data_IF_811311331277
#
_entry.id   IF_811311331277
#
_cell.length_a   1.000
_cell.length_b   1.000
_cell.length_c   1.000
_cell.angle_alpha   90.00
_cell.angle_beta   90.00
_cell.angle_gamma   90.00
#
_symmetry.space_group_name_H-M   'P 1'
#
loop_
_entity.id
_entity.type
_entity.pdbx_description
1 polymer ?
#
# COMPACT_ATOMS: atom_id res chain seq x y z
N UNK A 1 5.03 16.75 -8.91
CA UNK A 1 5.22 15.65 -8.09
C UNK A 1 4.30 16.04 -7.19
N UNK A 2 3.95 14.33 -7.42
CA UNK A 2 2.28 14.06 -6.40
C UNK A 2 2.35 13.92 -4.85
N UNK A 3 2.29 14.46 -4.13
CA UNK A 3 2.76 14.83 -2.45
C UNK A 3 1.99 14.12 -1.68
N UNK A 4 0.80 13.76 -2.57
CA UNK A 4 -0.31 12.41 -2.26
C UNK A 4 0.61 11.26 -2.02
N UNK A 5 1.29 10.71 -3.24
CA UNK A 5 2.21 9.24 -3.41
C UNK A 5 3.60 9.45 -2.26
N UNK A 6 3.71 10.20 -1.67
CA UNK A 6 4.70 10.67 -0.97
C UNK A 6 4.37 10.59 0.33
N UNK A 7 3.40 10.69 1.07
CA UNK A 7 2.92 10.92 1.88
C UNK A 7 1.74 9.47 2.39
N UNK A 8 1.08 9.29 1.18
CA UNK A 8 1.06 7.38 1.39
C UNK A 8 1.93 6.26 1.59
N UNK A 9 2.89 6.87 0.96
CA UNK A 9 4.22 5.83 0.69
C UNK A 9 4.74 5.75 2.31
N UNK A 10 5.23 7.07 2.83
CA UNK A 10 5.51 7.27 4.10
C UNK A 10 4.84 6.64 5.26
N UNK A 11 3.00 6.98 5.56
CA UNK A 11 2.72 5.99 6.21
C UNK A 11 2.24 4.84 5.75
N UNK A 12 2.45 3.85 4.75
CA UNK A 12 2.86 2.98 4.26
C UNK A 12 3.59 2.20 5.02
N UNK A 13 4.99 2.73 4.54
CA UNK A 13 6.33 2.35 5.51
C UNK A 13 6.28 2.15 6.77
N UNK A 14 5.79 2.85 7.01
CA UNK A 14 5.60 2.96 9.00
C UNK A 14 4.39 2.51 9.98
N UNK A 15 3.35 1.81 8.54
CA UNK A 15 2.22 1.25 9.53
C UNK A 15 2.90 0.03 9.61
N UNK A 16 1.74 -1.13 10.47
CA UNK A 16 2.11 -2.32 10.58
C UNK A 16 1.34 -2.67 9.91
N UNK A 17 1.01 -4.39 9.42
CA UNK A 17 0.44 -4.93 8.34
C UNK A 17 -0.24 -5.06 8.05
N UNK A 18 -1.43 -4.68 8.92
CA UNK A 18 -2.91 -4.19 8.70
C UNK A 18 -3.04 -2.81 8.15
N UNK A 19 -2.20 -1.99 8.86
CA UNK A 19 -2.31 -0.48 8.57
C UNK A 19 -2.12 -0.40 7.09
N UNK A 20 -0.68 -0.95 5.99
CA UNK A 20 -0.49 -1.12 4.79
C UNK A 20 -1.73 -1.82 4.15
N UNK A 21 -2.39 -2.77 4.95
CA UNK A 21 -3.80 -3.32 4.10
C UNK A 21 -4.62 -2.19 3.88
N UNK A 22 -4.53 -1.57 5.12
CA UNK A 22 -6.01 -0.32 5.17
C UNK A 22 -5.64 0.79 4.30
N UNK A 23 -3.86 1.44 4.11
CA UNK A 23 -3.68 2.18 3.60
C UNK A 23 -3.74 1.97 1.92
N UNK A 24 -3.63 0.05 1.23
CA UNK A 24 -3.68 0.01 0.53
C UNK A 24 -5.15 0.00 -0.24
N UNK A 25 -6.14 -0.60 0.63
CA UNK A 25 -7.30 -0.63 -0.03
C UNK A 25 -8.12 0.83 -0.07
N UNK A 26 -7.78 1.44 1.03
CA UNK A 26 -8.55 2.78 1.37
C UNK A 26 -7.58 3.96 -0.11
N UNK A 27 -6.60 3.95 -0.24
CA UNK A 27 -5.92 4.06 -1.26
C UNK A 27 -6.27 4.19 -2.46
N UNK A 28 -7.39 5.27 -2.98
CA UNK A 28 -7.67 5.49 -4.54
C UNK A 28 -6.88 6.62 -5.61
N UNK A 29 -6.82 6.24 -6.60
CA UNK A 29 -6.14 7.11 -7.56
C UNK A 29 -4.64 6.99 -7.55
N UNK A 30 -3.85 6.15 -7.01
CA UNK A 30 -2.66 5.61 -7.73
C UNK A 30 -2.48 4.97 -8.90
N UNK A 31 -1.50 5.12 -9.73
CA UNK A 31 -1.38 4.90 -10.61
C UNK A 31 -0.11 3.35 -10.69
N UNK A 32 -0.21 2.11 -11.50
CA UNK A 32 -0.19 1.02 -11.58
C UNK A 32 1.51 1.18 -11.06
N UNK A 33 2.55 1.56 -11.64
CA UNK A 33 3.64 2.00 -10.56
C UNK A 33 3.76 2.46 -9.59
N UNK A 34 2.64 3.39 -8.95
CA UNK A 34 3.04 3.93 -7.53
C UNK A 34 2.31 2.59 -6.38
N UNK A 35 1.57 1.83 -7.49
CA UNK A 35 0.58 0.58 -6.05
C UNK A 35 2.27 -0.60 -6.61
N UNK A 36 3.23 -0.83 -7.54
CA UNK A 36 3.66 -1.66 -7.57
C UNK A 36 5.32 -1.23 -6.66
N UNK A 37 5.41 0.34 -6.27
CA UNK A 37 6.36 0.39 -5.40
C UNK A 37 6.06 0.12 -3.95
N UNK A 38 4.62 0.58 -3.81
CA UNK A 38 4.32 0.26 -2.00
C UNK A 38 4.02 -1.28 -1.98
N UNK A 39 4.05 -2.22 -2.98
CA UNK A 39 4.54 -3.84 -2.47
C UNK A 39 5.59 -3.82 -3.09
N UNK A 40 6.79 -3.84 -3.22
CA UNK A 40 8.00 -3.86 -3.26
C UNK A 40 8.44 -3.95 -1.92
N UNK A 41 7.73 -2.81 -0.76
CA UNK A 41 7.83 -2.56 0.97
C UNK A 41 6.51 -3.10 1.45
N UNK A 42 6.18 -4.31 0.90
CA UNK A 42 5.00 -5.15 1.80
C UNK A 42 5.96 -6.11 1.30
N UNK A 43 5.64 -6.84 2.89
CA UNK A 43 6.33 -8.61 3.02
C UNK A 43 4.99 -9.60 2.13
N UNK A 44 6.31 -9.93 0.75
CA UNK A 44 5.39 -10.97 0.37
C UNK A 44 4.30 -12.16 0.45
N UNK A 45 4.81 -12.69 2.09
CA UNK A 45 4.43 -13.53 2.41
C UNK A 45 3.08 -13.07 3.55
N UNK A 46 2.82 -11.77 3.18
CA UNK A 46 1.42 -11.58 3.70
C UNK A 46 0.46 -10.72 2.35
N UNK A 47 1.01 -11.20 0.89
CA UNK A 47 -0.17 -10.83 0.16
C UNK A 47 -1.25 -11.38 -0.09
N UNK A 48 -1.54 -12.57 0.55
CA UNK A 48 -3.04 -13.34 0.28
C UNK A 48 -3.49 -11.87 1.33
N UNK A 49 -3.24 -11.61 2.51
CA UNK A 49 -3.93 -10.75 3.22
C UNK A 49 -4.73 -9.28 2.83
N UNK A 50 -3.40 -9.11 1.79
CA UNK A 50 -4.05 -8.23 1.17
C UNK A 50 -4.81 -8.32 -0.17
N UNK A 51 -5.10 -9.63 -0.50
CA UNK A 51 -5.42 -9.95 -1.65
C UNK A 51 -7.52 -10.00 -1.22
N UNK A 52 -7.14 -10.80 0.16
CA UNK A 52 -8.32 -11.26 1.13
C UNK A 52 -9.22 -9.62 1.49
N UNK A 53 -8.28 -8.68 1.79
CA UNK A 53 -9.03 -7.23 1.61
C UNK A 53 -9.41 -6.42 0.79
N UNK A 54 -9.24 -6.76 -0.63
CA UNK A 54 -9.26 -6.87 -1.62
C UNK A 54 -10.65 -7.28 -2.18
N UNK A 55 -11.07 -8.59 -1.58
CA UNK A 55 -12.21 -9.49 -2.15
C UNK A 55 -13.47 -9.23 -1.60
#
# INVERSE_FOLDING_TARGET
>A
MSADFEIIKQRFINSDLNGKIEIYTTTQGLTVEQFKELLKHFPLQHLDKLEQAMA
#
